data_IF_804389638200
#
_entry.id   IF_804389638200
#
_cell.length_a   1.000
_cell.length_b   1.000
_cell.length_c   1.000
_cell.angle_alpha   90.00
_cell.angle_beta   90.00
_cell.angle_gamma   90.00
#
_symmetry.space_group_name_H-M   'P 1'
#
loop_
_entity.id
_entity.type
_entity.pdbx_description
1 polymer ?
#
# COMPACT_ATOMS: atom_id res chain seq x y z
N UNK A 1 -23.37 51.72 -23.33
CA UNK A 1 -22.37 51.26 -23.58
C UNK A 1 -21.43 50.65 -22.86
N UNK A 2 -21.28 51.53 -21.49
CA UNK A 2 -20.48 50.56 -20.38
C UNK A 2 -20.89 49.30 -20.21
N UNK A 3 -22.28 49.12 -19.75
CA UNK A 3 -22.89 47.58 -19.29
C UNK A 3 -22.67 46.73 -20.22
N UNK A 4 -22.48 47.18 -21.58
CA UNK A 4 -22.36 45.83 -22.87
C UNK A 4 -20.72 45.29 -22.39
N UNK A 5 -19.83 46.22 -22.55
CA UNK A 5 -18.11 45.98 -22.17
C UNK A 5 -18.21 45.34 -21.12
N UNK A 6 -18.61 45.28 -19.88
CA UNK A 6 -19.02 44.88 -18.62
C UNK A 6 -19.23 43.14 -18.80
N UNK A 7 -20.39 43.20 -19.08
CA UNK A 7 -20.61 41.58 -19.97
C UNK A 7 -19.67 41.28 -20.97
N UNK A 8 -19.02 41.12 -21.40
CA UNK A 8 -17.77 41.16 -22.23
C UNK A 8 -16.89 40.47 -22.04
N UNK A 9 -16.50 41.81 -21.26
CA UNK A 9 -15.26 41.42 -19.90
C UNK A 9 -15.41 39.82 -19.36
N UNK A 10 -16.36 39.76 -18.43
CA UNK A 10 -17.08 38.76 -17.64
C UNK A 10 -17.11 37.15 -18.48
N UNK A 11 -17.63 37.30 -19.61
CA UNK A 11 -17.65 36.28 -20.44
C UNK A 11 -16.15 35.86 -20.90
N UNK A 12 -15.78 36.79 -21.06
CA UNK A 12 -13.86 36.69 -21.18
C UNK A 12 -13.20 35.81 -20.36
N UNK A 13 -13.71 36.46 -19.20
CA UNK A 13 -13.42 35.70 -17.92
C UNK A 13 -13.49 34.15 -17.54
N UNK A 14 -14.51 34.23 -17.91
CA UNK A 14 -15.07 32.79 -17.41
C UNK A 14 -14.69 31.80 -18.52
N UNK A 15 -14.87 32.09 -19.99
CA UNK A 15 -13.32 31.54 -20.97
C UNK A 15 -12.74 30.75 -20.68
N UNK A 16 -11.77 32.16 -19.84
CA UNK A 16 -10.52 32.32 -19.82
C UNK A 16 -9.90 30.60 -18.50
N UNK A 17 -10.99 31.05 -17.64
CA UNK A 17 -10.53 30.08 -16.29
C UNK A 17 -11.41 28.78 -16.84
N UNK A 18 -12.03 28.93 -17.36
CA UNK A 18 -12.72 27.10 -18.19
C UNK A 18 -11.82 26.74 -18.53
N UNK A 19 -10.46 27.38 -19.59
CA UNK A 19 -9.69 26.65 -20.64
C UNK A 19 -8.24 26.37 -19.75
N UNK A 20 -8.44 27.10 -18.69
CA UNK A 20 -7.11 26.65 -17.52
C UNK A 20 -7.54 25.69 -16.71
N UNK A 21 -8.89 25.11 -16.36
CA UNK A 21 -9.24 24.08 -15.35
C UNK A 21 -9.25 22.90 -16.78
N UNK A 22 -9.71 22.92 -17.76
CA UNK A 22 -9.54 21.64 -18.84
C UNK A 22 -7.97 21.64 -19.38
N UNK A 23 -7.22 22.64 -19.15
CA UNK A 23 -5.88 21.82 -19.33
C UNK A 23 -4.70 21.43 -18.37
N UNK A 24 -5.83 22.00 -16.99
CA UNK A 24 -4.56 21.45 -15.88
C UNK A 24 -5.33 19.59 -15.30
N UNK A 25 -6.52 19.91 -15.92
CA UNK A 25 -7.29 18.27 -15.87
C UNK A 25 -6.58 17.96 -16.80
N UNK A 26 -6.37 17.86 -17.93
CA UNK A 26 -6.21 16.91 -19.11
C UNK A 26 -4.20 16.91 -18.97
N UNK A 27 -3.69 17.86 -17.98
CA UNK A 27 -2.08 17.68 -17.60
C UNK A 27 -2.02 16.41 -16.49
N UNK A 28 -3.19 16.80 -15.78
CA UNK A 28 -3.11 15.64 -14.87
C UNK A 28 -3.54 13.96 -14.92
N UNK A 29 -4.14 14.27 -16.08
CA UNK A 29 -5.18 12.88 -16.81
C UNK A 29 -3.57 12.67 -17.73
N UNK A 30 -3.09 13.01 -18.32
CA UNK A 30 -2.04 12.18 -18.64
C UNK A 30 -0.84 12.01 -17.65
N UNK A 31 -0.34 12.90 -17.18
CA UNK A 31 0.84 11.71 -15.76
C UNK A 31 -0.10 10.70 -15.18
N UNK A 32 -1.42 10.96 -14.75
CA UNK A 32 -1.82 9.79 -14.19
C UNK A 32 -2.07 8.54 -14.95
N UNK A 33 -2.12 8.85 -16.20
CA UNK A 33 -2.05 7.23 -17.56
C UNK A 33 -0.57 7.00 -17.44
N UNK A 34 0.37 8.12 -17.80
CA UNK A 34 1.21 7.94 -17.67
C UNK A 34 2.61 6.51 -16.87
N UNK A 35 1.65 6.83 -15.58
CA UNK A 35 2.08 6.57 -14.10
C UNK A 35 1.47 4.57 -14.08
N UNK A 36 0.11 4.93 -14.77
CA UNK A 36 -0.87 3.57 -14.44
C UNK A 36 -0.08 2.67 -15.57
N UNK A 37 0.84 3.14 -16.49
CA UNK A 37 1.04 2.29 -17.81
C UNK A 37 2.01 1.83 -17.17
N UNK A 38 3.34 2.32 -16.67
CA UNK A 38 5.02 2.26 -16.08
C UNK A 38 4.36 1.32 -14.75
N UNK A 39 3.52 1.53 -14.18
CA UNK A 39 3.27 0.38 -12.95
C UNK A 39 2.49 -0.82 -13.39
N UNK A 40 2.06 -0.98 -14.32
CA UNK A 40 1.59 -2.37 -15.32
C UNK A 40 2.80 -2.79 -15.90
N UNK A 41 3.64 -2.42 -16.33
CA UNK A 41 4.85 -2.86 -17.01
C UNK A 41 6.06 -2.72 -16.37
N UNK A 42 5.86 -2.57 -14.79
CA UNK A 42 7.22 -2.79 -14.21
C UNK A 42 6.54 -4.56 -13.31
N UNK A 43 5.44 -4.70 -13.22
CA UNK A 43 5.32 -6.25 -13.49
C UNK A 43 5.73 -7.12 -14.05
N UNK A 44 5.96 -6.69 -15.54
CA UNK A 44 6.49 -7.42 -16.47
C UNK A 44 7.39 -7.56 -16.81
N UNK A 45 8.52 -6.55 -16.27
CA UNK A 45 10.27 -6.56 -16.91
C UNK A 45 11.03 -6.02 -15.80
N UNK A 46 10.90 -7.57 -15.15
CA UNK A 46 11.91 -7.93 -14.03
C UNK A 46 13.39 -8.29 -14.61
N UNK A 47 13.59 -7.52 -15.98
CA UNK A 47 15.00 -7.71 -16.52
C UNK A 47 15.58 -6.99 -17.77
N UNK A 48 15.94 -6.19 -17.01
CA UNK A 48 17.71 -4.97 -17.53
C UNK A 48 17.59 -3.72 -16.90
N UNK A 49 19.12 -3.88 -16.66
CA UNK A 49 19.64 -2.23 -16.12
C UNK A 49 19.24 -1.12 -15.31
N UNK A 50 19.77 -1.51 -14.07
CA UNK A 50 20.00 -0.53 -12.79
C UNK A 50 20.55 -1.31 -11.91
N UNK A 51 21.39 -1.24 -11.27
CA UNK A 51 21.94 -1.65 -9.46
C UNK A 51 20.36 -1.75 -8.77
N UNK A 52 19.45 -2.30 -8.57
CA UNK A 52 18.83 -1.65 -7.95
C UNK A 52 18.93 -2.20 -6.22
N UNK A 53 19.44 -1.26 -4.95
CA UNK A 53 19.89 -1.67 -4.26
C UNK A 53 19.33 -3.10 -3.74
N UNK A 54 19.06 -3.95 -3.68
CA UNK A 54 18.15 -4.97 -2.45
C UNK A 54 18.06 -4.89 -0.73
N UNK A 55 18.97 -3.08 -0.60
CA UNK A 55 19.26 -3.24 1.05
C UNK A 55 18.65 -2.45 1.26
N UNK A 56 17.20 -2.21 0.66
CA UNK A 56 15.87 -1.51 1.26
C UNK A 56 15.00 -2.16 0.61
N UNK A 57 14.96 -3.58 0.63
CA UNK A 57 13.58 -4.19 0.54
C UNK A 57 12.77 -4.87 1.32
N UNK A 58 11.31 -5.16 1.28
CA UNK A 58 10.55 -5.54 2.10
C UNK A 58 11.86 -7.04 3.05
N UNK A 59 12.70 -8.29 2.02
CA UNK A 59 13.24 -9.10 2.71
C UNK A 59 14.31 -8.43 3.82
N UNK A 60 15.36 -7.13 3.57
CA UNK A 60 15.69 -6.60 4.49
C UNK A 60 15.22 -6.44 5.60
N UNK A 61 14.03 -5.72 5.49
CA UNK A 61 13.43 -5.30 6.90
C UNK A 61 12.65 -6.78 7.59
N UNK A 62 12.63 -7.60 7.08
CA UNK A 62 11.98 -9.10 7.58
C UNK A 62 13.69 -9.12 8.48
N UNK A 63 15.05 -9.40 7.67
CA UNK A 63 16.09 -10.06 8.11
C UNK A 63 16.84 -9.14 9.48
N UNK A 64 16.30 -7.44 9.13
CA UNK A 64 17.04 -6.10 10.10
C UNK A 64 16.31 -6.75 11.35
N UNK A 65 14.86 -7.07 11.61
CA UNK A 65 14.03 -7.16 12.61
C UNK A 65 14.06 -8.56 13.22
N UNK A 66 14.20 -9.09 12.41
CA UNK A 66 14.70 -10.74 13.14
C UNK A 66 16.00 -10.95 13.84
N UNK A 67 16.89 -10.07 13.50
CA UNK A 67 18.20 -9.84 13.72
C UNK A 67 18.39 -8.99 15.01
N UNK A 68 17.49 -8.00 15.35
CA UNK A 68 17.39 -7.15 16.18
C UNK A 68 18.13 -5.84 15.74
N UNK A 69 18.81 -5.53 14.92
CA UNK A 69 19.27 -4.72 13.46
C UNK A 69 18.37 -4.10 13.35
N UNK A 70 16.96 -3.71 13.37
CA UNK A 70 15.78 -3.12 13.07
C UNK A 70 16.25 -1.48 12.71
N UNK A 71 16.47 -0.64 11.77
CA UNK A 71 16.52 0.79 11.78
C UNK A 71 15.29 0.97 10.30
N UNK A 72 14.31 2.41 11.08
CA UNK A 72 13.72 2.93 10.50
C UNK A 72 14.61 3.84 9.28
N UNK A 73 14.26 4.20 8.12
CA UNK A 73 14.99 4.97 7.32
C UNK A 73 14.27 6.27 7.28
N UNK A 74 14.96 7.32 7.16
CA UNK A 74 14.93 8.94 7.83
C UNK A 74 15.50 9.55 6.71
N UNK A 75 14.87 10.07 5.58
CA UNK A 75 15.88 11.51 4.41
C UNK A 75 16.10 12.65 5.13
N UNK A 76 16.80 12.51 5.30
CA UNK A 76 17.98 13.73 5.84
C UNK A 76 18.74 14.70 4.94
N UNK A 77 19.11 15.99 4.94
CA UNK A 77 19.53 16.65 4.16
C UNK A 77 20.96 16.62 4.11
N UNK A 78 21.66 18.16 4.00
CA UNK A 78 23.35 18.12 4.16
C UNK A 78 23.83 18.22 5.61
N UNK A 79 22.54 18.57 6.87
CA UNK A 79 22.53 18.65 8.29
C UNK A 79 22.30 17.52 8.68
N UNK A 80 22.74 17.21 9.62
CA UNK A 80 21.69 16.10 10.11
C UNK A 80 20.86 16.36 11.51
N UNK A 81 19.80 16.11 11.47
CA UNK A 81 18.36 16.96 12.76
C UNK A 81 18.64 15.26 13.60
N UNK A 82 18.94 15.40 14.53
CA UNK A 82 18.72 14.33 15.69
C UNK A 82 17.59 14.57 16.70
N UNK A 83 16.87 14.48 17.32
CA UNK A 83 15.62 15.13 17.81
C UNK A 83 15.90 14.49 19.03
N UNK A 84 15.46 15.57 20.18
CA UNK A 84 16.40 14.84 21.80
C UNK A 84 15.00 13.80 21.80
N UNK A 85 15.16 12.56 22.48
CA UNK A 85 14.45 11.27 22.68
C UNK A 85 14.57 10.38 21.97
N UNK A 86 15.03 10.98 20.86
CA UNK A 86 14.95 9.89 19.28
C UNK A 86 15.72 8.24 20.10
N UNK A 87 16.95 8.54 21.65
CA UNK A 87 17.58 6.88 22.10
C UNK A 87 16.00 6.39 22.59
N UNK A 88 15.44 6.88 23.11
CA UNK A 88 14.27 6.11 24.06
C UNK A 88 13.66 5.57 22.87
N UNK A 89 13.41 5.83 21.80
CA UNK A 89 12.83 5.19 20.87
C UNK A 89 13.34 3.71 20.44
N UNK A 90 14.65 3.14 20.30
CA UNK A 90 15.66 2.59 20.48
C UNK A 90 15.70 1.57 21.59
N UNK A 91 15.95 2.35 22.99
CA UNK A 91 15.21 1.86 24.00
C UNK A 91 14.27 1.16 24.47
N UNK A 92 12.87 1.74 23.97
CA UNK A 92 12.09 0.76 24.37
C UNK A 92 11.35 -0.05 23.46
N UNK A 93 11.50 0.05 21.85
CA UNK A 93 11.14 -1.43 21.12
C UNK A 93 12.45 -1.36 20.01
N UNK A 94 13.77 -1.29 20.61
CA UNK A 94 15.16 -2.35 19.94
C UNK A 94 15.21 -1.78 18.22
N UNK A 95 14.34 -0.66 18.02
CA UNK A 95 14.55 -0.37 16.78
C UNK A 95 15.19 1.31 16.86
N UNK A 96 16.30 1.37 15.64
CA UNK A 96 16.53 2.55 15.80
C UNK A 96 16.48 3.48 14.83
N UNK A 97 17.50 4.67 14.05
CA UNK A 97 17.04 5.57 12.65
C UNK A 97 18.44 5.08 11.92
N UNK A 98 18.28 5.27 10.79
CA UNK A 98 18.98 5.36 9.54
C UNK A 98 18.66 6.17 9.02
N UNK A 99 20.17 7.47 9.24
CA UNK A 99 20.14 8.55 8.06
C UNK A 99 20.69 8.30 6.60
N UNK A 100 19.70 8.59 5.70
CA UNK A 100 20.25 8.28 4.73
C UNK A 100 21.10 9.55 3.61
N UNK A 101 20.98 10.38 4.34
CA UNK A 101 21.50 11.94 4.15
C UNK A 101 21.30 12.25 2.66
N UNK A 102 21.90 12.97 1.57
CA UNK A 102 21.51 14.27 0.53
C UNK A 102 21.10 13.38 -0.95
N UNK A 103 22.67 12.30 -0.77
CA UNK A 103 22.99 11.00 -1.74
C UNK A 103 21.80 9.58 -1.42
N UNK A 104 20.58 9.96 -2.03
CA UNK A 104 19.66 8.55 -1.49
C UNK A 104 19.96 7.72 -2.55
N UNK A 105 20.53 6.45 -2.31
CA UNK A 105 19.99 5.45 -3.27
C UNK A 105 18.84 4.86 -3.40
N UNK A 106 17.84 4.65 -2.81
CA UNK A 106 16.59 4.50 -3.23
C UNK A 106 15.12 5.58 -3.33
N UNK A 107 14.45 4.66 -3.78
CA UNK A 107 13.16 5.93 -4.29
C UNK A 107 12.22 6.17 -2.94
N UNK A 108 11.62 6.98 -3.09
CA UNK A 108 10.63 7.39 -1.67
C UNK A 108 9.62 6.33 -1.47
N UNK A 109 9.31 5.21 -2.61
CA UNK A 109 8.42 4.40 -2.88
C UNK A 109 8.89 2.62 -1.91
N UNK A 110 10.67 3.01 -1.82
CA UNK A 110 10.95 1.84 -1.21
C UNK A 110 11.15 1.86 0.09
N UNK A 111 11.24 3.22 -0.07
CA UNK A 111 11.84 3.88 1.94
C UNK A 111 10.35 3.56 2.53
N UNK A 112 9.26 3.77 2.12
CA UNK A 112 7.71 3.86 2.05
C UNK A 112 7.26 2.14 2.46
N UNK A 113 7.67 1.12 1.42
CA UNK A 113 7.69 0.00 1.86
C UNK A 113 8.76 -1.26 3.09
N UNK A 114 9.74 0.02 3.02
CA UNK A 114 10.45 -0.67 4.15
C UNK A 114 10.35 -0.46 5.59
N UNK A 115 9.81 0.60 5.92
CA UNK A 115 9.50 1.60 6.83
C UNK A 115 8.27 0.90 7.47
N UNK A 116 7.14 0.74 6.29
CA UNK A 116 5.62 0.51 6.74
C UNK A 116 5.46 -1.35 7.23
N UNK A 117 6.51 -2.32 6.48
CA UNK A 117 6.96 -3.08 7.28
C UNK A 117 7.66 -3.40 8.37
N UNK A 118 8.54 -2.48 9.01
CA UNK A 118 8.97 -2.13 10.23
C UNK A 118 8.15 -1.71 11.58
N UNK A 119 6.91 -0.42 10.89
CA UNK A 119 6.08 -0.20 11.58
C UNK A 119 4.49 -1.56 11.86
N UNK A 120 4.34 -2.28 10.90
CA UNK A 120 3.71 -3.40 11.27
C UNK A 120 4.33 -4.25 11.81
N UNK A 121 5.81 -4.77 11.96
CA UNK A 121 6.06 -5.64 12.67
C UNK A 121 6.04 -4.56 14.51
N UNK A 122 7.00 -3.23 14.58
CA UNK A 122 6.37 -2.89 15.65
C UNK A 122 4.62 -2.99 16.37
N UNK A 123 3.88 -2.96 15.61
CA UNK A 123 2.49 -2.90 15.77
C UNK A 123 1.85 -4.37 15.99
N UNK A 124 2.66 -5.36 15.41
CA UNK A 124 2.45 -6.54 15.54
C UNK A 124 2.98 -7.16 17.34
N UNK A 125 3.97 -6.35 17.40
CA UNK A 125 4.86 -6.88 18.59
C UNK A 125 3.95 -5.88 19.81
N UNK A 126 4.35 -4.74 19.95
CA UNK A 126 3.89 -3.73 21.18
C UNK A 126 2.88 -2.87 21.23
N UNK A 127 1.64 -3.48 19.59
CA UNK A 127 0.54 -2.71 19.64
C UNK A 127 0.99 -1.10 19.21
N UNK A 128 -0.08 -0.20 19.61
CA UNK A 128 -0.01 1.72 18.83
C UNK A 128 0.97 1.87 19.47
N UNK A 129 1.41 1.54 20.93
CA UNK A 129 2.07 2.56 21.41
C UNK A 129 3.72 3.30 21.16
N UNK A 130 4.14 2.70 20.52
CA UNK A 130 5.23 2.86 19.73
C UNK A 130 5.06 4.20 18.62
N UNK A 131 3.75 4.99 18.27
CA UNK A 131 3.11 5.76 17.33
C UNK A 131 3.59 6.96 18.38
N UNK A 132 3.63 6.94 19.79
CA UNK A 132 3.93 8.26 20.53
C UNK A 132 5.45 8.51 20.34
N UNK A 133 6.53 7.93 20.17
CA UNK A 133 7.65 7.96 20.29
C UNK A 133 8.49 8.01 18.72
N UNK A 134 7.91 7.80 17.66
CA UNK A 134 8.38 7.75 16.46
C UNK A 134 8.53 9.72 16.19
N UNK A 135 9.89 9.72 15.35
CA UNK A 135 9.68 10.96 14.42
C UNK A 135 8.54 11.20 13.30
N UNK A 136 7.75 12.13 13.30
CA UNK A 136 6.75 12.46 12.62
C UNK A 136 7.35 12.35 10.74
N UNK A 137 8.96 12.67 10.54
CA UNK A 137 9.70 12.97 9.35
C UNK A 137 9.98 11.41 9.03
N UNK A 138 9.47 10.40 9.49
CA UNK A 138 9.68 9.20 9.17
C UNK A 138 8.39 8.44 7.67
N UNK A 139 9.50 8.30 6.48
CA UNK A 139 8.44 7.50 5.71
C UNK A 139 7.67 6.76 5.49
N UNK A 140 6.60 7.33 4.97
CA UNK A 140 5.51 6.28 5.30
C UNK A 140 4.45 6.60 6.28
N UNK A 141 5.13 7.10 7.21
CA UNK A 141 4.41 7.34 8.74
C UNK A 141 3.15 7.57 8.13
N UNK A 142 2.92 9.31 7.46
CA UNK A 142 1.57 9.79 7.23
C UNK A 142 0.88 8.83 6.37
N UNK A 143 1.65 8.01 5.62
CA UNK A 143 0.69 6.59 4.88
C UNK A 143 -0.25 5.90 5.87
N UNK A 144 0.61 5.26 7.49
CA UNK A 144 0.32 4.29 7.68
C UNK A 144 -1.00 4.26 8.61
N UNK A 145 -2.01 3.47 8.56
CA UNK A 145 -3.35 3.31 9.09
C UNK A 145 -4.30 3.90 8.33
N UNK A 146 -3.33 4.22 7.08
CA UNK A 146 -5.03 4.53 5.68
C UNK A 146 -5.20 3.25 4.97
N UNK A 147 -6.78 2.84 4.89
CA UNK A 147 -6.97 2.00 4.11
C UNK A 147 -6.67 1.81 2.95
N UNK A 148 -6.06 0.57 2.73
CA UNK A 148 -5.27 -0.02 1.24
C UNK A 148 -6.28 0.46 0.80
N UNK A 149 -7.44 0.02 0.67
CA UNK A 149 -8.42 -0.62 -0.65
C UNK A 149 -9.70 0.58 -1.01
N UNK A 150 -9.04 1.73 -1.07
CA UNK A 150 -10.26 2.73 -0.73
C UNK A 150 -9.83 3.06 -2.12
N UNK A 151 -8.95 3.31 -2.69
CA UNK A 151 -8.53 4.24 -3.96
C UNK A 151 -7.80 3.25 -5.19
N UNK A 152 -8.47 1.80 -5.47
CA UNK A 152 -8.19 0.74 -5.87
C UNK A 152 -8.14 1.15 -8.02
N UNK A 153 -7.21 0.75 -9.02
CA UNK A 153 -7.79 1.26 -10.12
C UNK A 153 -8.06 -0.11 -10.44
N UNK A 154 -9.07 0.06 -11.77
CA UNK A 154 -9.67 -1.69 -12.07
C UNK A 154 -9.04 -1.47 -13.59
N UNK A 155 -8.83 -2.61 -14.27
CA UNK A 155 -8.72 -3.31 -15.17
C UNK A 155 -10.25 -2.81 -16.05
N UNK A 156 -10.02 -3.51 -17.68
CA UNK A 156 -11.16 -3.30 -18.40
C UNK A 156 -12.00 -4.45 -18.19
N UNK A 157 -12.11 -5.17 -17.59
CA UNK A 157 -12.75 -6.34 -16.64
C UNK A 157 -13.29 -5.78 -15.29
N UNK A 158 -12.49 -5.11 -15.02
CA UNK A 158 -13.35 -4.75 -13.26
C UNK A 158 -12.64 -5.35 -12.29
N UNK A 159 -11.12 -5.89 -12.70
CA UNK A 159 -10.64 -6.55 -11.33
C UNK A 159 -9.56 -5.89 -11.18
N UNK A 160 -8.49 -5.67 -10.05
CA UNK A 160 -7.35 -5.52 -9.82
C UNK A 160 -6.69 -6.25 -9.22
N UNK A 161 -5.67 -6.29 -9.30
CA UNK A 161 -4.47 -7.38 -8.64
C UNK A 161 -3.65 -6.90 -7.84
N UNK A 162 -3.19 -7.06 -6.37
CA UNK A 162 -2.08 -6.32 -5.67
C UNK A 162 -1.58 -7.55 -4.98
N UNK A 163 -0.07 -7.21 -4.94
CA UNK A 163 0.85 -8.02 -4.24
C UNK A 163 1.40 -7.28 -3.39
N UNK A 164 1.23 -7.85 -1.70
CA UNK A 164 0.72 -7.25 -0.34
C UNK A 164 2.11 -7.76 0.76
N UNK A 165 3.36 -7.33 1.35
CA UNK A 165 3.52 -7.96 2.38
C UNK A 165 3.09 -7.57 3.56
N UNK A 166 2.80 -8.20 4.10
CA UNK A 166 1.33 -8.69 5.52
C UNK A 166 1.80 -9.75 6.48
N UNK A 167 1.51 -9.02 7.64
CA UNK A 167 1.57 -9.78 8.67
C UNK A 167 0.87 -10.71 9.22
N UNK A 168 1.18 -12.08 8.94
CA UNK A 168 -0.12 -13.20 9.02
C UNK A 168 -0.46 -13.06 10.75
N UNK A 169 -1.96 -13.46 10.87
CA UNK A 169 -2.04 -13.59 11.90
C UNK A 169 -2.97 -14.91 11.86
N UNK A 170 -3.74 -15.36 11.47
CA UNK A 170 -4.51 -16.41 11.68
C UNK A 170 -4.97 -17.11 10.40
N UNK A 171 -5.92 -18.20 10.56
CA UNK A 171 -6.59 -18.77 9.22
C UNK A 171 -7.69 -18.75 10.38
N UNK A 172 -9.41 -19.01 9.44
CA UNK A 172 -10.80 -19.14 9.94
C UNK A 172 -11.70 -19.07 9.16
N UNK A 173 -12.86 -19.57 9.17
CA UNK A 173 -13.83 -19.76 8.49
C UNK A 173 -13.91 -18.62 7.76
N UNK A 174 -14.76 -18.64 6.43
CA UNK A 174 -14.65 -17.51 5.18
C UNK A 174 -15.40 -16.36 6.13
N UNK A 175 -15.07 -15.01 5.57
CA UNK A 175 -15.33 -13.98 5.89
C UNK A 175 -16.93 -13.45 5.14
N UNK A 176 -16.83 -14.20 3.92
CA UNK A 176 -18.37 -14.19 3.22
C UNK A 176 -18.21 -15.09 2.31
N UNK A 177 -19.75 -15.11 1.67
CA UNK A 177 -19.99 -15.31 0.36
C UNK A 177 -19.41 -14.54 -1.08
N UNK A 178 -19.41 -14.91 -1.95
CA UNK A 178 -18.83 -14.28 -3.34
C UNK A 178 -20.58 -13.86 -3.61
N UNK A 179 -20.60 -12.35 -4.36
CA UNK A 179 -21.80 -12.55 -5.10
C UNK A 179 -21.65 -13.44 -5.96
N UNK A 180 -23.01 -13.64 -6.65
CA UNK A 180 -23.01 -14.53 -7.78
C UNK A 180 -22.49 -14.56 -8.95
N UNK A 181 -22.08 -13.41 -9.52
CA UNK A 181 -21.67 -13.08 -10.68
C UNK A 181 -19.75 -13.30 -10.82
N UNK A 182 -19.49 -12.98 -9.24
CA UNK A 182 -18.07 -13.19 -9.10
C UNK A 182 -17.42 -14.90 -8.57
N UNK A 183 -18.60 -15.60 -8.28
CA UNK A 183 -18.43 -16.97 -7.95
C UNK A 183 -18.64 -17.73 -8.79
N UNK A 184 -19.29 -16.90 -10.31
CA UNK A 184 -19.12 -17.89 -11.63
C UNK A 184 -17.66 -17.72 -12.06
N UNK A 185 -16.79 -16.57 -11.77
CA UNK A 185 -15.84 -16.16 -11.99
C UNK A 185 -14.71 -16.75 -11.05
N UNK A 186 -14.52 -17.47 -9.92
CA UNK A 186 -13.64 -17.68 -8.85
C UNK A 186 -14.26 -19.31 -8.81
N UNK A 187 -15.29 -19.77 -9.61
CA UNK A 187 -15.61 -21.25 -10.02
C UNK A 187 -15.97 -21.70 -8.47
N UNK A 188 -15.95 -20.93 -7.19
CA UNK A 188 -16.54 -21.56 -5.62
C UNK A 188 -16.43 -20.75 -4.88
N UNK A 189 -17.25 -21.50 -3.52
CA UNK A 189 -17.11 -21.05 -2.60
C UNK A 189 -16.13 -21.03 -1.13
N UNK A 190 -15.10 -19.65 -1.42
CA UNK A 190 -14.61 -20.36 0.02
C UNK A 190 -15.13 -20.16 1.38
N UNK A 191 -14.44 -21.59 1.62
CA UNK A 191 -14.53 -21.80 3.13
C UNK A 191 -13.46 -21.13 4.12
N UNK A 192 -12.35 -21.56 3.56
CA UNK A 192 -11.60 -20.18 4.61
C UNK A 192 -11.12 -18.81 4.67
N UNK A 193 -10.98 -17.88 5.49
CA UNK A 193 -10.06 -16.98 5.34
C UNK A 193 -8.96 -16.40 6.05
N UNK A 194 -8.03 -15.85 5.45
CA UNK A 194 -7.13 -15.13 6.02
C UNK A 194 -7.32 -13.92 6.62
N UNK A 195 -7.11 -13.94 8.22
CA UNK A 195 -6.91 -12.54 8.39
C UNK A 195 -5.47 -12.18 8.93
N UNK A 196 -4.91 -10.90 8.59
CA UNK A 196 -3.63 -10.17 8.54
C UNK A 196 -3.63 -9.06 8.76
N UNK A 197 -2.59 -8.43 9.32
CA UNK A 197 -2.36 -6.68 9.40
C UNK A 197 -1.41 -5.99 7.60
N UNK A 198 -1.64 -5.46 7.71
CA UNK A 198 -1.13 -4.28 6.62
C UNK A 198 -1.44 -3.10 6.82
N UNK A 199 0.05 -1.99 6.87
CA UNK A 199 -0.20 -0.85 7.43
C UNK A 199 -1.14 -0.42 8.61
N UNK A 200 -0.91 -1.46 9.18
CA UNK A 200 -1.55 -1.21 10.99
C UNK A 200 -2.79 -1.39 10.99
N UNK A 201 -3.50 -1.99 9.64
CA UNK A 201 -5.19 -2.12 9.88
C UNK A 201 -4.85 -3.80 9.74
N UNK A 202 -6.20 -4.29 10.59
CA UNK A 202 -6.28 -6.09 10.12
C UNK A 202 -7.63 -5.56 9.58
N UNK A 203 -7.03 -7.19 8.35
CA UNK A 203 -8.10 -7.37 7.25
C UNK A 203 -8.67 -9.00 7.34
N UNK A 204 -9.49 -9.12 6.92
CA UNK A 204 -9.37 -10.55 6.92
C UNK A 204 -10.60 -10.69 5.69
N UNK A 205 -10.05 -11.78 4.62
CA UNK A 205 -9.83 -11.72 3.48
C UNK A 205 -10.57 -13.67 2.95
N UNK A 206 -11.39 -13.84 2.40
CA UNK A 206 -11.44 -15.29 1.58
C UNK A 206 -10.65 -15.92 0.91
N UNK A 207 -9.95 -16.86 0.94
CA UNK A 207 -9.12 -17.78 0.09
C UNK A 207 -9.94 -18.24 -1.20
N UNK A 208 -8.97 -18.10 -2.13
CA UNK A 208 -9.20 -19.12 -3.34
C UNK A 208 -9.52 -20.54 -3.21
N UNK A 209 -10.47 -21.57 -3.94
CA UNK A 209 -10.63 -22.47 -3.50
C UNK A 209 -9.88 -23.44 -3.97
N UNK A 210 -9.14 -23.44 -5.35
CA UNK A 210 -7.70 -23.56 -5.62
C UNK A 210 -6.38 -23.58 -4.70
N UNK A 211 -6.57 -22.77 -3.08
CA UNK A 211 -5.31 -22.49 -2.73
C UNK A 211 -4.92 -23.60 -1.68
N UNK A 212 -3.45 -24.35 -1.74
CA UNK A 212 -2.51 -24.88 -1.25
C UNK A 212 -1.59 -24.55 -0.69
N UNK A 213 -1.41 -24.49 0.36
CA UNK A 213 -0.73 -24.45 1.24
C UNK A 213 -0.01 -25.88 1.60
N UNK A 214 1.68 -25.63 1.27
CA UNK A 214 2.04 -26.51 1.99
C UNK A 214 2.76 -26.63 3.29
N UNK A 215 2.99 -25.05 3.53
CA UNK A 215 3.59 -25.00 4.97
C UNK A 215 2.63 -23.38 5.87
N UNK A 216 2.18 -23.88 7.16
CA UNK A 216 1.33 -22.94 7.27
C UNK A 216 2.34 -21.80 7.91
N UNK A 217 2.02 -20.34 7.76
CA UNK A 217 3.08 -19.43 8.29
C UNK A 217 2.47 -19.07 9.75
N UNK A 218 3.74 -18.91 10.62
CA UNK A 218 3.64 -18.85 12.10
C UNK A 218 3.47 -17.04 12.31
N UNK A 219 2.63 -17.33 13.33
CA UNK A 219 1.95 -16.18 13.75
C UNK A 219 2.65 -14.96 13.96
N UNK A 220 2.53 -13.75 13.41
CA UNK A 220 3.22 -12.91 13.68
C UNK A 220 4.31 -12.97 12.39
N UNK A 221 4.53 -13.94 11.24
CA UNK A 221 5.03 -13.82 10.25
C UNK A 221 4.53 -13.11 9.65
N UNK A 222 5.93 -12.30 8.54
CA UNK A 222 5.37 -11.43 7.35
C UNK A 222 5.66 -12.69 6.40
N UNK A 223 4.56 -12.43 5.68
CA UNK A 223 4.21 -12.80 4.38
C UNK A 223 4.22 -12.16 3.08
N UNK A 224 4.28 -12.75 1.91
CA UNK A 224 3.32 -11.54 0.73
C UNK A 224 2.00 -13.01 0.23
N UNK A 225 1.56 -11.71 -0.11
CA UNK A 225 -0.01 -12.20 -0.83
C UNK A 225 -0.30 -11.52 -1.76
N UNK A 226 -0.85 -12.04 -2.69
CA UNK A 226 -1.34 -11.71 -4.36
C UNK A 226 -3.23 -12.02 -3.90
N UNK A 227 -3.72 -10.86 -3.75
CA UNK A 227 -5.22 -10.49 -3.88
C UNK A 227 -5.70 -10.31 -4.99
N UNK A 228 -6.51 -10.97 -5.87
CA UNK A 228 -7.62 -10.41 -6.45
C UNK A 228 -8.87 -9.56 -5.91
N UNK A 229 -9.10 -8.54 -6.72
CA UNK A 229 -10.24 -7.21 -6.18
C UNK A 229 -11.20 -7.32 -7.45
N UNK A 230 -11.89 -7.40 -7.15
CA UNK A 230 -13.50 -7.17 -8.07
C UNK A 230 -14.46 -5.43 -7.59
N UNK A 231 -14.39 -4.92 -8.76
CA UNK A 231 -14.86 -3.70 -9.00
C UNK A 231 -16.69 -4.16 -8.63
N UNK A 232 -17.01 -2.84 -7.40
CA UNK A 232 -18.76 -3.12 -6.87
C UNK A 232 -19.03 -2.68 -8.23
N UNK A 233 -18.82 -1.45 -8.45
CA UNK A 233 -19.37 -1.29 -10.41
C UNK A 233 -19.97 -2.12 -10.96
N UNK A 234 -18.60 -2.59 -11.76
CA UNK A 234 -18.54 -3.75 -13.15
C UNK A 234 -19.83 -4.75 -12.47
N UNK A 235 -19.40 -5.58 -11.10
CA UNK A 235 -20.36 -6.82 -10.85
C UNK A 235 -21.42 -5.99 -9.78
N UNK A 236 -21.77 -5.17 -9.73
CA UNK A 236 -23.32 -4.57 -9.26
C UNK A 236 -23.43 -4.95 -7.60
N UNK A 237 -22.84 -5.19 -6.78
CA UNK A 237 -23.01 -5.66 -5.87
C UNK A 237 -22.72 -4.72 -4.52
N UNK A 238 -23.31 -4.72 -3.60
CA UNK A 238 -23.48 -3.28 -2.80
C UNK A 238 -22.26 -3.23 -1.61
N UNK A 239 -21.90 -2.40 -0.86
CA UNK A 239 -21.26 -2.14 -0.01
C UNK A 239 -21.44 -2.69 1.37
N UNK A 240 -22.32 -3.49 1.59
CA UNK A 240 -23.11 -4.54 2.21
C UNK A 240 -21.87 -5.82 2.46
N UNK A 241 -21.45 -6.17 1.68
CA UNK A 241 -20.73 -7.60 1.22
C UNK A 241 -19.59 -6.62 2.02
N UNK A 242 -18.95 -7.93 2.67
CA UNK A 242 -17.49 -7.80 3.31
C UNK A 242 -16.59 -9.12 3.46
N UNK A 243 -15.33 -8.89 2.76
CA UNK A 243 -14.74 -7.13 2.81
C UNK A 243 -15.43 -6.60 2.06
N UNK A 244 -15.43 -5.00 2.03
CA UNK A 244 -15.46 -3.74 0.59
C UNK A 244 -14.41 -3.34 0.31
N UNK A 245 -14.19 -2.94 -1.22
CA UNK A 245 -15.09 -4.17 -2.14
C UNK A 245 -14.76 -5.83 -1.95
N UNK A 246 -15.44 -6.39 -2.62
CA UNK A 246 -14.81 -7.64 -2.40
C UNK A 246 -13.71 -8.45 -3.05
N UNK A 247 -12.86 -9.22 -1.96
CA UNK A 247 -11.58 -9.86 -2.88
C UNK A 247 -11.51 -10.79 -2.06
N UNK A 248 -10.00 -11.66 -2.88
CA UNK A 248 -10.17 -13.21 -2.03
C UNK A 248 -8.50 -13.39 -2.72
N UNK A 249 -7.92 -13.95 -1.61
CA UNK A 249 -6.50 -13.91 -1.88
C UNK A 249 -6.16 -15.30 -2.65
N UNK A 250 -5.25 -15.02 -3.93
CA UNK A 250 -5.12 -15.88 -4.97
C UNK A 250 -3.44 -17.15 -4.38
N UNK A 251 -2.78 -16.35 -3.73
CA UNK A 251 -1.73 -16.84 -3.24
C UNK A 251 -1.38 -16.41 -1.94
N UNK A 252 -0.85 -16.89 -1.35
CA UNK A 252 0.68 -16.88 0.04
C UNK A 252 2.08 -17.30 -0.10
N UNK A 253 2.80 -16.86 -0.10
CA UNK A 253 4.02 -16.58 -0.24
C UNK A 253 5.35 -16.48 0.89
N UNK A 254 5.61 -17.60 1.30
CA UNK A 254 6.34 -17.68 2.65
C UNK A 254 8.12 -16.36 2.12
N UNK A 255 8.21 -15.66 2.73
CA UNK A 255 9.32 -14.86 2.46
C UNK A 255 10.58 -15.35 3.14
N UNK A 256 10.84 -16.62 2.91
CA UNK A 256 12.12 -17.15 3.57
C UNK A 256 13.32 -16.39 3.16
#
# INVERSE_FOLDING_TARGET
MKNLIYKFVVVLALLLIGAVLINVKTQNLTEGSQQTEIDSVNAGKKHRSGVHYDAYSVRTAKDKWQSGEAQLLVQNGAELVIYEGEELFKEKFGVDYKYLGCVVRCTQKEMVQYNTVLMDYLTAKFGNEWRNFIREDVSGLDEYGVDAFKDIVYDENGTATMILPVIYKSFGRSASSPPSAIKEIIGCEPLTSLGFMYRGNEYYMPLSCNFGIEELPLENELIEVTIRIFSPKVFRYSKSIKPYPFSVIESINLLK
#
